data_IF_409501010290
#
_entry.id   IF_409501010290
#
_cell.length_a   1.000
_cell.length_b   1.000
_cell.length_c   1.000
_cell.angle_alpha   90.00
_cell.angle_beta   90.00
_cell.angle_gamma   90.00
#
_symmetry.space_group_name_H-M   'P 1'
#
loop_
_entity.id
_entity.type
_entity.pdbx_description
1 polymer ?
#
# COMPACT_ATOMS: atom_id res chain seq x y z
N UNK A 1 3.24 1.32 -26.50
CA UNK A 1 5.16 1.09 -27.37
C UNK A 1 5.97 1.77 -26.28
N UNK A 2 5.91 3.20 -26.19
CA UNK A 2 6.53 4.29 -25.43
C UNK A 2 5.77 4.48 -24.25
N UNK A 3 6.57 4.83 -23.02
CA UNK A 3 5.68 5.71 -22.09
C UNK A 3 5.57 7.13 -22.27
N UNK A 4 3.89 7.04 -21.51
CA UNK A 4 3.40 8.10 -22.41
C UNK A 4 3.33 9.05 -20.90
N UNK A 5 2.62 8.60 -20.21
CA UNK A 5 2.01 9.37 -18.43
C UNK A 5 2.75 8.09 -17.60
N UNK A 6 2.39 8.75 -16.28
CA UNK A 6 2.28 7.80 -14.96
C UNK A 6 1.70 9.23 -14.36
N UNK A 7 0.88 8.75 -13.81
CA UNK A 7 0.49 9.54 -12.18
C UNK A 7 0.28 9.27 -11.06
N UNK A 8 0.20 9.25 -9.75
CA UNK A 8 0.01 9.22 -8.69
C UNK A 8 -1.41 8.79 -8.36
N UNK A 9 -2.05 8.04 -7.46
CA UNK A 9 -3.68 8.12 -7.76
C UNK A 9 -4.16 9.09 -6.53
N UNK A 10 -3.61 10.02 -5.97
CA UNK A 10 -4.23 11.04 -6.09
C UNK A 10 -5.63 10.63 -4.72
N UNK A 11 -7.22 11.40 -5.56
CA UNK A 11 -8.31 10.93 -4.76
C UNK A 11 -8.82 9.91 -5.50
N UNK A 12 -8.31 9.21 -6.40
CA UNK A 12 -9.15 8.71 -7.16
C UNK A 12 -9.44 8.62 -8.22
N UNK A 13 -9.86 10.06 -8.58
CA UNK A 13 -9.86 10.75 -10.25
C UNK A 13 -8.97 11.22 -10.22
N UNK A 14 -8.21 12.52 -9.86
CA UNK A 14 -7.44 13.34 -10.07
C UNK A 14 -6.16 13.09 -9.32
N UNK A 15 -5.07 12.61 -9.61
CA UNK A 15 -3.62 12.37 -9.68
C UNK A 15 -2.36 13.07 -10.01
N UNK A 16 -1.44 13.08 -9.28
CA UNK A 16 -0.19 13.94 -9.46
C UNK A 16 0.54 13.49 -11.11
N UNK A 17 0.70 13.93 -11.81
CA UNK A 17 1.77 14.24 -13.02
C UNK A 17 3.45 13.49 -12.37
N UNK A 18 3.89 12.24 -12.51
CA UNK A 18 5.20 12.13 -12.06
C UNK A 18 6.09 11.10 -13.25
N UNK A 19 5.60 11.84 -14.53
CA UNK A 19 6.50 10.67 -15.53
C UNK A 19 7.71 10.68 -15.96
N UNK A 20 8.54 12.37 -15.35
CA UNK A 20 9.12 12.86 -15.22
C UNK A 20 10.49 12.03 -14.61
N UNK A 21 9.85 11.34 -13.64
CA UNK A 21 10.61 10.56 -12.29
C UNK A 21 10.52 9.15 -12.61
N UNK A 22 9.94 8.68 -13.67
CA UNK A 22 9.38 7.30 -14.21
C UNK A 22 10.86 6.34 -14.43
N UNK A 23 11.92 7.27 -15.26
CA UNK A 23 13.52 7.10 -15.55
C UNK A 23 13.97 6.99 -14.68
N UNK A 24 13.75 7.23 -13.34
CA UNK A 24 14.69 6.90 -12.01
C UNK A 24 14.19 5.26 -11.46
N UNK A 25 13.22 4.90 -11.87
CA UNK A 25 12.70 3.65 -10.89
C UNK A 25 13.30 2.34 -11.93
N UNK A 26 13.65 1.68 -11.27
CA UNK A 26 14.77 0.30 -11.42
C UNK A 26 14.22 -0.68 -12.40
N UNK A 27 13.07 -0.98 -12.49
CA UNK A 27 12.51 -1.34 -13.20
C UNK A 27 11.19 -1.49 -14.19
N UNK A 28 11.26 -0.30 -14.48
CA UNK A 28 10.24 0.21 -15.09
C UNK A 28 10.64 0.46 -16.51
N UNK A 29 10.57 -0.64 -17.61
CA UNK A 29 10.62 -0.76 -19.21
C UNK A 29 10.10 1.03 -19.55
N UNK A 30 10.81 1.89 -20.27
CA UNK A 30 10.50 2.64 -20.70
C UNK A 30 9.92 2.73 -22.43
N UNK A 31 10.43 1.53 -22.74
CA UNK A 31 9.47 1.14 -24.20
C UNK A 31 9.14 -0.28 -24.11
N UNK A 32 8.47 -1.00 -24.55
CA UNK A 32 7.73 -2.25 -24.38
C UNK A 32 7.38 -3.27 -26.11
N UNK A 33 7.67 -3.98 -26.28
CA UNK A 33 7.23 -4.64 -27.46
C UNK A 33 5.83 -4.27 -28.53
N UNK A 34 4.95 -4.68 -26.81
CA UNK A 34 3.40 -4.01 -27.41
C UNK A 34 2.98 -2.56 -28.22
N UNK A 35 2.56 -2.35 -29.03
CA UNK A 35 2.22 -1.31 -29.56
C UNK A 35 0.97 -0.26 -29.39
N UNK A 36 0.26 -1.21 -29.17
CA UNK A 36 -1.38 -0.35 -28.84
C UNK A 36 -1.04 0.04 -27.43
N UNK A 37 -2.62 0.84 -27.11
CA UNK A 37 -2.62 1.28 -25.45
C UNK A 37 -2.37 0.74 -24.31
N UNK A 38 -1.54 0.49 -23.70
CA UNK A 38 -1.58 -0.19 -22.43
C UNK A 38 -1.92 0.79 -20.80
N UNK A 39 -2.31 0.48 -20.06
CA UNK A 39 -2.79 1.39 -19.03
C UNK A 39 -2.79 0.16 -17.95
N UNK A 40 -1.82 0.15 -16.83
CA UNK A 40 -1.36 -0.37 -15.79
C UNK A 40 -1.59 0.30 -14.61
N UNK A 41 -1.80 -0.38 -13.66
CA UNK A 41 -1.81 0.29 -11.92
C UNK A 41 -0.72 -0.70 -11.29
N UNK A 42 -0.59 -0.24 -10.51
CA UNK A 42 0.95 -1.04 -9.66
C UNK A 42 1.18 -0.14 -8.10
N UNK A 43 1.67 -0.45 -7.46
CA UNK A 43 2.48 -0.04 -6.49
C UNK A 43 3.87 0.31 -6.66
N UNK A 44 4.26 1.45 -6.30
CA UNK A 44 5.90 1.95 -6.50
C UNK A 44 6.33 2.00 -5.04
N UNK A 45 7.40 1.14 -4.59
CA UNK A 45 8.47 1.05 -3.54
C UNK A 45 9.06 0.46 -3.54
N UNK A 46 10.02 0.84 -2.06
CA UNK A 46 11.57 0.52 -1.99
C UNK A 46 11.87 -0.81 -1.17
N UNK A 47 12.69 -1.28 -1.47
CA UNK A 47 12.97 -2.97 -0.92
C UNK A 47 13.04 -2.31 0.58
N UNK A 48 12.52 -3.52 1.43
CA UNK A 48 13.21 -3.39 2.65
C UNK A 48 14.85 -2.98 3.14
N UNK A 49 15.39 -4.05 2.44
CA UNK A 49 16.84 -4.22 2.27
C UNK A 49 16.91 -2.80 1.87
N UNK A 50 16.51 -2.04 0.84
CA UNK A 50 17.58 -0.98 0.41
C UNK A 50 16.52 0.36 1.47
N UNK A 51 15.66 0.12 2.15
CA UNK A 51 15.03 1.37 2.87
C UNK A 51 15.83 0.74 4.47
N UNK A 52 16.39 0.17 4.13
CA UNK A 52 17.23 -0.19 5.93
C UNK A 52 18.91 0.33 5.45
N UNK A 53 19.44 0.18 4.14
CA UNK A 53 20.90 0.67 3.87
C UNK A 53 20.83 2.34 3.95
N UNK A 54 19.35 2.80 3.18
CA UNK A 54 19.37 4.48 2.68
C UNK A 54 18.97 5.07 4.18
N UNK A 55 18.00 4.77 4.62
CA UNK A 55 17.40 5.45 6.08
C UNK A 55 18.45 6.42 7.00
N UNK A 56 19.52 6.06 7.06
CA UNK A 56 20.23 7.00 8.10
C UNK A 56 21.01 7.78 7.03
N UNK A 57 21.16 7.82 5.66
CA UNK A 57 21.74 8.98 5.20
C UNK A 57 20.92 10.26 4.30
N UNK A 58 19.46 9.69 3.58
CA UNK A 58 18.66 10.38 3.19
C UNK A 58 17.93 10.98 4.19
N UNK A 59 17.79 12.37 3.80
CA UNK A 59 16.57 13.18 4.84
C UNK A 59 15.30 13.03 4.04
N UNK A 60 14.06 13.68 4.60
CA UNK A 60 12.53 14.14 4.35
C UNK A 60 13.18 15.84 3.67
N UNK A 61 11.94 16.50 3.62
CA UNK A 61 12.19 17.69 2.81
C UNK A 61 12.31 18.88 4.08
N UNK A 62 12.18 18.16 5.78
CA UNK A 62 12.34 18.91 6.52
C UNK A 62 13.54 18.46 7.28
N UNK A 63 14.75 17.61 6.74
CA UNK A 63 15.95 17.47 7.03
C UNK A 63 15.96 16.69 8.39
N UNK A 64 14.67 15.67 8.41
CA UNK A 64 14.64 14.08 9.19
C UNK A 64 15.06 12.97 8.85
N UNK A 65 15.16 11.93 9.40
CA UNK A 65 15.57 10.53 8.40
C UNK A 65 13.76 10.53 8.53
N UNK A 66 13.85 9.20 7.21
CA UNK A 66 12.47 8.60 6.59
C UNK A 66 12.48 7.78 7.68
N UNK A 67 11.30 8.16 8.42
CA UNK A 67 10.32 6.79 9.48
C UNK A 67 10.35 5.35 9.23
N UNK A 68 9.51 5.08 7.65
CA UNK A 68 9.18 4.21 7.24
C UNK A 68 9.26 4.14 5.63
N UNK A 69 9.90 2.85 5.04
CA UNK A 69 9.56 2.68 3.49
C UNK A 69 8.62 3.00 3.23
N UNK A 70 6.99 2.71 3.09
CA UNK A 70 6.19 3.65 2.43
C UNK A 70 6.48 5.37 2.32
N UNK A 71 7.05 6.18 3.53
CA UNK A 71 7.13 7.73 3.50
C UNK A 71 8.27 8.27 2.37
N UNK A 72 8.76 7.03 2.19
CA UNK A 72 10.15 7.29 1.67
C UNK A 72 10.13 6.89 0.05
N UNK A 73 9.10 5.74 -0.02
CA UNK A 73 8.97 5.57 -1.15
C UNK A 73 8.12 6.86 -1.92
N UNK A 74 7.10 7.58 -1.30
CA UNK A 74 5.72 8.41 -1.74
C UNK A 74 6.93 9.39 -1.71
N UNK A 75 7.61 9.89 -0.84
CA UNK A 75 8.58 11.20 -0.85
C UNK A 75 9.37 11.42 -2.19
N UNK A 76 10.05 10.01 -2.51
CA UNK A 76 10.77 9.83 -3.84
C UNK A 76 10.08 9.80 -4.96
N UNK A 77 9.03 9.30 -5.22
CA UNK A 77 7.92 9.23 -6.00
C UNK A 77 6.97 10.75 -6.53
N UNK A 78 7.21 11.89 -5.50
CA UNK A 78 7.00 12.89 -5.76
C UNK A 78 7.79 13.96 -6.13
N UNK A 79 9.21 13.89 -6.09
CA UNK A 79 10.34 14.72 -6.01
C UNK A 79 10.06 15.58 -7.38
N UNK A 80 10.16 16.58 -7.52
CA UNK A 80 10.09 17.73 -8.56
C UNK A 80 11.53 17.64 -8.54
N UNK A 81 12.54 17.16 -8.73
CA UNK A 81 13.49 16.95 -9.45
C UNK A 81 14.26 15.14 -9.62
N UNK A 82 13.89 15.25 -10.88
CA UNK A 82 14.11 13.61 -11.06
C UNK A 82 15.47 12.87 -10.43
N UNK A 83 16.60 13.58 -10.42
CA UNK A 83 17.38 13.37 -9.78
C UNK A 83 17.72 12.82 -8.26
N UNK A 84 16.61 13.35 -7.82
CA UNK A 84 16.47 12.84 -6.18
C UNK A 84 16.16 11.68 -6.10
N UNK A 85 15.36 11.39 -7.28
CA UNK A 85 14.33 9.91 -7.23
C UNK A 85 15.49 8.90 -7.45
N UNK A 86 16.71 9.66 -8.30
CA UNK A 86 17.98 8.82 -8.63
C UNK A 86 18.52 7.99 -7.29
N UNK A 87 19.15 6.76 -7.36
CA UNK A 87 19.65 5.99 -6.26
C UNK A 87 18.66 5.97 -4.86
N UNK A 88 17.63 6.03 -4.97
CA UNK A 88 16.77 5.99 -4.29
C UNK A 88 15.69 4.61 -3.70
N UNK A 89 16.40 3.23 -5.31
CA UNK A 89 15.99 2.45 -5.33
C UNK A 89 14.52 2.01 -5.40
N UNK A 90 13.73 3.23 -6.05
CA UNK A 90 12.43 3.07 -5.91
C UNK A 90 12.13 2.07 -7.44
N UNK A 91 11.14 1.26 -7.20
CA UNK A 91 10.25 0.04 -8.07
C UNK A 91 8.84 0.24 -8.41
N UNK A 92 8.69 -0.24 -9.13
CA UNK A 92 7.18 -0.25 -9.87
C UNK A 92 6.29 -2.07 -9.93
N UNK A 93 5.59 -2.48 -8.97
CA UNK A 93 4.66 -3.67 -9.02
C UNK A 93 3.61 -3.77 -9.58
N UNK A 94 2.93 -4.40 -10.77
CA UNK A 94 1.77 -4.04 -11.53
C UNK A 94 0.86 -4.85 -10.65
N UNK A 95 -0.01 -4.52 -10.41
CA UNK A 95 -0.95 -5.43 -9.69
C UNK A 95 -2.44 -5.37 -10.27
N UNK A 96 -2.58 -4.92 -11.60
CA UNK A 96 -3.84 -4.86 -12.58
C UNK A 96 -3.70 -3.66 -13.73
N UNK A 97 -4.20 -4.18 -14.91
CA UNK A 97 -4.26 -3.94 -16.11
C UNK A 97 -5.61 -2.92 -16.27
N UNK A 98 -6.14 -1.71 -16.72
CA UNK A 98 -6.80 -1.15 -16.87
C UNK A 98 -7.43 -1.00 -18.46
N UNK A 99 -6.61 -1.28 -19.56
CA UNK A 99 -6.79 -1.00 -20.21
C UNK A 99 -5.16 -1.75 -21.18
N UNK A 100 -5.86 -2.84 -22.30
CA UNK A 100 -5.05 -3.30 -23.28
C UNK A 100 -5.09 -4.73 -22.86
N UNK A 101 -3.76 -5.71 -23.67
CA UNK A 101 -3.62 -6.79 -23.32
C UNK A 101 -5.08 -7.62 -23.57
N UNK A 102 -5.58 -7.28 -24.74
CA UNK A 102 -6.61 -8.26 -25.26
C UNK A 102 -6.17 -9.73 -26.14
N UNK A 103 -4.91 -9.62 -26.49
CA UNK A 103 -4.19 -10.72 -27.02
C UNK A 103 -3.78 -11.87 -26.63
N UNK A 104 -3.98 -11.78 -25.13
CA UNK A 104 -3.73 -13.06 -24.35
C UNK A 104 -4.61 -13.95 -24.25
N UNK A 105 -4.19 -14.91 -23.97
CA UNK A 105 -4.98 -16.32 -24.05
C UNK A 105 -6.50 -16.16 -23.04
N UNK A 106 -6.14 -15.45 -21.95
CA UNK A 106 -7.40 -15.40 -21.19
C UNK A 106 -7.59 -13.69 -20.75
N UNK A 107 -8.43 -13.16 -21.65
CA UNK A 107 -8.19 -11.61 -21.69
C UNK A 107 -9.46 -10.71 -20.61
N UNK A 108 -10.18 -12.18 -19.97
CA UNK A 108 -11.28 -11.46 -18.78
C UNK A 108 -10.10 -12.62 -17.87
N UNK A 109 -8.94 -12.84 -17.48
CA UNK A 109 -8.66 -13.24 -16.35
C UNK A 109 -7.36 -12.30 -15.64
N UNK A 110 -7.11 -11.12 -14.35
CA UNK A 110 -6.40 -10.94 -13.59
C UNK A 110 -5.12 -11.38 -14.22
N UNK A 111 -4.89 -12.36 -13.41
CA UNK A 111 -3.47 -13.24 -13.42
C UNK A 111 -3.07 -13.03 -14.64
N UNK A 112 -3.53 -13.78 -15.93
CA UNK A 112 -3.16 -13.92 -17.28
C UNK A 112 -2.74 -12.64 -17.73
N UNK A 113 -3.40 -11.74 -17.97
CA UNK A 113 -2.90 -10.28 -17.87
C UNK A 113 -1.36 -9.67 -17.14
N UNK A 114 -1.47 -10.45 -16.01
CA UNK A 114 -0.09 -10.02 -14.80
C UNK A 114 1.14 -10.45 -15.44
N UNK A 115 0.25 -11.78 -15.82
CA UNK A 115 1.86 -12.85 -16.43
C UNK A 115 2.49 -12.37 -17.48
N UNK A 116 1.22 -12.01 -18.55
CA UNK A 116 1.65 -11.34 -19.72
C UNK A 116 2.46 -9.80 -19.70
N UNK A 117 2.35 -9.34 -18.74
CA UNK A 117 3.08 -7.91 -18.16
C UNK A 117 4.53 -7.95 -17.81
N UNK A 118 5.19 -9.76 -17.46
CA UNK A 118 6.46 -10.12 -17.19
C UNK A 118 7.20 -10.15 -18.51
N UNK A 119 6.41 -10.36 -19.32
CA UNK A 119 7.04 -11.13 -21.06
C UNK A 119 7.19 -9.49 -21.46
N UNK A 120 6.72 -8.20 -20.96
CA UNK A 120 6.72 -7.06 -21.44
C UNK A 120 8.22 -6.79 -20.66
N UNK A 121 8.46 -6.90 -19.55
CA UNK A 121 9.96 -6.35 -18.69
C UNK A 121 9.41 -5.83 -17.50
N UNK A 122 8.00 -5.78 -17.02
CA UNK A 122 7.55 -5.51 -15.58
C UNK A 122 7.83 -6.60 -14.66
N UNK A 123 7.70 -5.93 -13.10
CA UNK A 123 8.01 -7.31 -12.40
C UNK A 123 6.92 -7.93 -11.45
N UNK A 124 6.87 -9.00 -11.37
CA UNK A 124 6.07 -10.17 -10.92
C UNK A 124 4.83 -9.86 -9.75
N UNK A 125 3.99 -9.83 -9.49
CA UNK A 125 3.81 -9.69 -8.05
C UNK A 125 3.36 -11.07 -7.73
N UNK A 126 3.77 -11.74 -6.84
CA UNK A 126 3.23 -13.05 -5.93
C UNK A 126 2.05 -13.27 -5.93
N UNK A 127 1.10 -13.99 -6.37
CA UNK A 127 -0.04 -14.53 -6.05
C UNK A 127 -0.38 -15.80 -6.17
N UNK A 128 -1.45 -16.68 -5.82
CA UNK A 128 -2.10 -17.87 -6.01
C UNK A 128 -3.54 -17.70 -6.89
N UNK A 129 -3.70 -18.20 -7.73
CA UNK A 129 -5.04 -18.59 -7.80
C UNK A 129 -5.78 -19.59 -7.39
N UNK A 130 -7.56 -19.45 -7.26
CA UNK A 130 -7.78 -20.35 -6.54
C UNK A 130 -9.29 -20.63 -7.04
N UNK A 131 -9.16 -22.21 -7.58
CA UNK A 131 -10.46 -22.66 -8.67
C UNK A 131 -11.19 -23.16 -7.72
N UNK A 132 -12.60 -23.74 -7.94
CA UNK A 132 -13.51 -24.52 -7.31
C UNK A 132 -14.43 -23.75 -6.00
N UNK A 133 -14.70 -24.87 -5.32
CA UNK A 133 -15.61 -25.34 -4.73
C UNK A 133 -15.20 -24.38 -3.11
N UNK A 134 -14.84 -24.03 -2.91
CA UNK A 134 -14.01 -23.25 -1.33
C UNK A 134 -13.21 -23.04 -1.01
N UNK A 135 -12.63 -22.23 -0.71
CA UNK A 135 -11.49 -21.95 0.37
C UNK A 135 -11.64 -22.34 1.78
N UNK A 136 -10.61 -23.73 2.39
CA UNK A 136 -10.65 -24.05 3.82
C UNK A 136 -10.08 -22.75 4.40
N UNK A 137 -10.12 -22.72 5.59
CA UNK A 137 -9.44 -21.57 6.70
C UNK A 137 -8.24 -22.16 6.60
N UNK A 138 -7.38 -23.70 6.77
CA UNK A 138 -6.24 -24.35 6.26
C UNK A 138 -5.73 -23.95 4.92
N UNK A 139 -6.35 -24.08 4.56
CA UNK A 139 -5.52 -23.73 3.01
C UNK A 139 -5.11 -22.16 2.83
N UNK A 140 -6.16 -21.36 3.28
CA UNK A 140 -5.85 -19.86 2.98
C UNK A 140 -4.69 -19.36 4.12
N UNK A 141 -4.36 -20.39 5.56
CA UNK A 141 -3.27 -19.65 6.34
C UNK A 141 -2.14 -19.97 5.52
N UNK A 142 -2.50 -21.44 4.67
CA UNK A 142 -1.05 -21.64 4.39
C UNK A 142 -0.73 -20.94 2.91
N UNK A 143 -2.02 -20.41 2.19
CA UNK A 143 -1.25 -19.42 1.16
C UNK A 143 -0.85 -17.96 1.58
N UNK A 144 -1.65 -17.26 2.66
CA UNK A 144 -0.98 -16.68 3.32
C UNK A 144 0.34 -16.59 3.77
N UNK A 145 0.91 -17.69 4.59
CA UNK A 145 2.17 -17.78 5.09
C UNK A 145 2.79 -17.65 3.78
N UNK A 146 2.87 -18.68 2.76
CA UNK A 146 3.58 -18.32 1.46
C UNK A 146 4.33 -17.68 0.94
N UNK A 147 2.94 -16.43 0.82
CA UNK A 147 3.11 -15.37 0.66
C UNK A 147 3.63 -14.32 1.12
N UNK A 148 3.74 -14.53 2.30
CA UNK A 148 4.44 -13.80 3.47
C UNK A 148 5.94 -14.45 3.33
N UNK A 149 6.10 -15.29 3.36
CA UNK A 149 7.42 -15.54 3.03
C UNK A 149 8.07 -15.36 1.70
N UNK A 150 7.12 -15.32 0.73
CA UNK A 150 7.72 -15.11 -0.33
C UNK A 150 7.91 -13.39 -0.54
N UNK A 151 7.08 -12.78 0.19
CA UNK A 151 7.47 -11.53 -0.12
C UNK A 151 8.41 -10.52 0.92
N UNK A 152 9.15 -11.47 1.90
CA UNK A 152 10.11 -11.20 2.93
C UNK A 152 11.51 -11.44 1.71
N UNK A 153 11.25 -13.03 1.15
CA UNK A 153 12.59 -13.02 0.65
C UNK A 153 12.96 -11.99 -0.43
N UNK A 154 11.81 -12.06 -1.25
CA UNK A 154 11.79 -10.04 -2.47
C UNK A 154 11.57 -9.06 -1.79
N UNK A 155 11.87 -8.96 -0.15
CA UNK A 155 11.98 -7.88 0.20
C UNK A 155 10.87 -6.73 -0.17
N UNK A 156 9.59 -7.28 -0.21
CA UNK A 156 8.43 -6.22 -0.73
C UNK A 156 8.36 -5.48 0.65
N UNK A 157 7.88 -4.55 0.53
CA UNK A 157 7.22 -3.81 1.99
C UNK A 157 5.97 -4.21 1.91
N UNK A 158 5.33 -5.45 2.26
CA UNK A 158 3.53 -5.51 2.69
C UNK A 158 3.16 -5.34 3.99
N UNK A 159 2.07 -5.30 3.90
CA UNK A 159 0.95 -4.73 5.43
C UNK A 159 -0.23 -5.57 5.34
N UNK A 160 0.09 -6.41 4.58
CA UNK A 160 -1.20 -7.75 4.39
C UNK A 160 -1.33 -8.25 2.91
N UNK A 161 -2.37 -9.07 2.53
CA UNK A 161 -3.13 -9.74 1.47
C UNK A 161 -4.30 -9.01 0.65
N UNK A 162 -4.18 -9.40 -0.79
CA UNK A 162 -5.40 -8.93 -1.09
C UNK A 162 -6.03 -10.01 -2.11
N UNK A 163 -6.99 -10.32 -1.51
CA UNK A 163 -8.11 -11.41 -2.72
C UNK A 163 -8.67 -10.81 -3.35
N UNK A 164 -8.87 -11.06 -4.52
CA UNK A 164 -9.87 -10.20 -5.28
C UNK A 164 -10.17 -11.11 -6.78
N UNK A 165 -11.03 -10.99 -7.22
CA UNK A 165 -11.75 -12.10 -8.07
C UNK A 165 -10.89 -11.87 -9.28
N UNK A 166 -10.66 -12.88 -10.17
CA UNK A 166 -9.92 -12.75 -11.30
C UNK A 166 -10.06 -12.62 -12.41
N UNK A 167 -11.77 -12.89 -12.48
CA UNK A 167 -12.68 -12.69 -13.96
C UNK A 167 -12.81 -10.76 -13.30
N UNK A 168 -11.86 -9.89 -14.71
CA UNK A 168 -12.22 -8.77 -14.90
C UNK A 168 -13.62 -8.21 -14.72
N UNK A 169 -14.36 -8.65 -15.97
CA UNK A 169 -15.56 -8.48 -16.17
C UNK A 169 -16.56 -8.57 -15.14
N UNK A 170 -16.17 -9.88 -14.04
CA UNK A 170 -17.46 -10.10 -12.74
C UNK A 170 -16.57 -9.01 -11.76
N UNK A 171 -15.35 -8.78 -11.42
CA UNK A 171 -15.03 -7.55 -10.58
C UNK A 171 -15.44 -6.11 -10.98
N UNK A 172 -15.64 -5.93 -12.22
CA UNK A 172 -16.05 -5.03 -12.57
C UNK A 172 -17.72 -4.50 -12.13
N UNK A 173 -18.47 -6.10 -12.41
CA UNK A 173 -20.07 -6.44 -11.95
C UNK A 173 -20.73 -6.31 -10.58
N UNK A 174 -19.52 -5.86 -9.78
CA UNK A 174 -19.26 -6.41 -7.86
C UNK A 174 -19.59 -4.95 -7.70
N UNK A 175 -19.53 -3.46 -8.34
CA UNK A 175 -19.48 -2.03 -8.48
C UNK A 175 -18.47 -1.75 -7.20
N UNK A 176 -18.69 -0.58 -7.20
CA UNK A 176 -17.90 0.51 -5.60
C UNK A 176 -18.97 1.00 -4.40
N UNK A 177 -18.37 0.88 -3.57
CA UNK A 177 -19.18 2.35 -2.81
C UNK A 177 -18.73 3.62 -3.02
N UNK A 178 -19.01 4.51 -1.79
CA UNK A 178 -18.18 5.59 -2.06
C UNK A 178 -16.66 5.77 -2.12
N UNK A 179 -16.23 4.55 -1.31
CA UNK A 179 -14.33 4.41 -1.08
C UNK A 179 -14.24 3.52 -1.75
N UNK A 180 -14.49 2.18 -1.73
CA UNK A 180 -13.64 0.91 -1.92
C UNK A 180 -14.23 -0.12 -3.11
N UNK A 181 -13.91 -0.87 -3.96
CA UNK A 181 -14.59 -1.48 -4.72
C UNK A 181 -15.06 -2.81 -4.22
N UNK A 182 -16.14 -3.31 -4.47
CA UNK A 182 -16.70 -4.97 -3.84
C UNK A 182 -16.67 -6.01 -4.20
N UNK A 183 -15.22 -6.24 -5.76
CA UNK A 183 -14.53 -7.86 -6.09
C UNK A 183 -13.74 -7.83 -5.30
N UNK A 184 -13.22 -7.31 -4.15
CA UNK A 184 -11.84 -7.94 -2.85
C UNK A 184 -11.91 -7.54 -1.80
N UNK A 185 -11.19 -8.19 -1.18
CA UNK A 185 -10.66 -7.86 0.36
C UNK A 185 -9.42 -7.64 0.98
N UNK A 186 -9.05 -6.99 1.87
CA UNK A 186 -7.63 -6.64 2.03
C UNK A 186 -7.46 -7.09 3.54
N UNK A 187 -6.73 -8.46 3.40
CA UNK A 187 -6.56 -9.10 4.61
C UNK A 187 -5.33 -8.36 5.60
N UNK A 188 -5.49 -7.62 6.18
CA UNK A 188 -4.07 -6.98 6.72
C UNK A 188 -3.62 -8.09 7.62
N UNK A 189 -2.44 -7.70 7.89
CA UNK A 189 -1.61 -8.84 9.32
C UNK A 189 -2.00 -7.82 10.51
N UNK A 190 -1.35 -8.56 11.72
CA UNK A 190 -1.83 -8.08 12.82
C UNK A 190 -0.67 -6.97 13.13
N UNK A 191 -1.19 -5.81 13.61
CA UNK A 191 -0.39 -4.34 13.83
C UNK A 191 0.60 -4.93 14.87
N UNK A 192 1.79 -4.34 15.30
CA UNK A 192 2.24 -4.69 16.47
C UNK A 192 1.70 -3.79 17.70
N UNK A 193 1.46 -4.73 18.79
CA UNK A 193 0.97 -3.95 19.51
C UNK A 193 1.77 -3.71 20.74
N UNK A 194 2.14 -2.12 21.32
CA UNK A 194 2.62 -1.41 21.76
C UNK A 194 2.20 -0.68 23.76
N UNK A 195 2.47 -1.11 24.57
CA UNK A 195 1.98 -0.85 25.83
C UNK A 195 2.19 0.75 26.33
N UNK A 196 1.35 1.03 26.77
CA UNK A 196 1.70 2.65 27.53
C UNK A 196 0.79 3.17 28.64
N UNK A 197 1.02 3.71 29.18
CA UNK A 197 -0.38 4.65 29.78
C UNK A 197 -0.80 5.81 29.72
N UNK A 198 -1.65 5.36 29.56
CA UNK A 198 -2.92 6.61 29.52
C UNK A 198 -2.70 7.71 30.79
N UNK A 199 -2.41 9.13 30.38
CA UNK A 199 -1.97 10.02 31.71
C UNK A 199 -3.15 11.04 31.77
N UNK A 200 -3.77 11.41 30.78
CA UNK A 200 -5.25 12.12 30.96
C UNK A 200 -5.73 12.11 29.64
N UNK A 201 -7.13 12.32 29.73
CA UNK A 201 -8.24 12.18 28.95
C UNK A 201 -8.94 14.41 28.61
N UNK A 202 -8.27 14.69 27.39
CA UNK A 202 -8.56 15.49 26.79
C UNK A 202 -9.67 16.27 26.07
N UNK A 203 -10.37 16.71 26.11
CA UNK A 203 -11.91 17.08 25.51
C UNK A 203 -11.64 18.31 24.42
N UNK A 204 -11.57 18.23 23.21
CA UNK A 204 -11.42 18.90 22.22
C UNK A 204 -12.49 19.00 21.75
N UNK A 205 -13.38 20.35 21.38
CA UNK A 205 -14.30 20.55 20.20
C UNK A 205 -13.75 20.28 18.63
N UNK A 206 -15.15 19.44 18.14
CA UNK A 206 -14.60 19.43 16.59
C UNK A 206 -15.44 20.30 15.49
N UNK A 207 -14.89 20.70 14.52
CA UNK A 207 -15.51 21.26 13.55
C UNK A 207 -17.20 20.91 13.41
N UNK A 208 -17.73 20.20 13.55
CA UNK A 208 -19.61 20.28 14.10
C UNK A 208 -20.33 20.18 14.87
N UNK A 209 -19.07 20.69 15.91
CA UNK A 209 -19.48 21.13 18.08
C UNK A 209 -20.16 20.15 18.14
N UNK A 210 -19.10 18.61 17.83
CA UNK A 210 -19.31 17.54 18.92
C UNK A 210 -17.48 17.75 19.94
N UNK A 211 -17.42 17.19 21.23
CA UNK A 211 -16.31 17.04 22.08
C UNK A 211 -15.81 15.79 21.78
N UNK A 212 -15.05 15.87 21.34
CA UNK A 212 -14.40 14.21 20.65
C UNK A 212 -13.08 14.07 22.16
N UNK A 213 -13.23 13.07 22.93
CA UNK A 213 -12.06 12.61 23.58
C UNK A 213 -10.88 12.36 23.25
N UNK A 214 -9.66 12.86 23.60
CA UNK A 214 -8.13 12.51 22.95
C UNK A 214 -7.50 12.01 24.47
N UNK A 215 -7.21 10.92 23.89
CA UNK A 215 -6.25 10.16 25.43
C UNK A 215 -5.03 10.84 25.07
N UNK A 216 -4.22 11.16 26.04
CA UNK A 216 -3.01 11.13 26.35
C UNK A 216 -2.24 10.01 26.59
N UNK A 217 -1.18 9.91 25.98
CA UNK A 217 -0.17 8.84 26.88
C UNK A 217 1.47 9.15 26.57
N UNK A 218 1.77 8.33 27.82
CA UNK A 218 3.50 8.03 27.56
C UNK A 218 4.25 8.13 26.28
N UNK A 219 5.26 8.62 25.79
CA UNK A 219 5.31 8.36 24.16
C UNK A 219 5.91 7.15 24.00
N UNK A 220 5.26 6.00 23.33
CA UNK A 220 5.54 5.39 22.10
C UNK A 220 5.99 5.44 21.20
N UNK A 221 7.08 4.50 20.58
CA UNK A 221 7.44 5.04 18.98
C UNK A 221 6.87 3.78 18.41
N UNK A 222 6.64 4.03 17.22
CA UNK A 222 5.13 2.85 16.66
C UNK A 222 5.83 3.54 15.00
N UNK A 223 6.41 2.48 13.94
CA UNK A 223 7.27 2.71 13.03
C UNK A 223 7.90 4.02 12.96
N UNK A 224 8.72 4.44 13.89
CA UNK A 224 9.27 5.07 13.76
C UNK A 224 9.21 7.07 13.99
N UNK A 225 7.63 6.66 14.77
CA UNK A 225 6.85 7.63 15.06
C UNK A 225 6.70 8.04 16.68
N UNK A 226 6.64 9.09 17.60
CA UNK A 226 6.29 9.17 18.09
C UNK A 226 5.24 9.63 18.45
N UNK A 227 4.27 8.81 19.23
CA UNK A 227 2.80 8.57 19.18
C UNK A 227 2.22 8.82 21.13
N UNK A 228 1.79 9.78 20.92
CA UNK A 228 1.42 10.73 22.91
C UNK A 228 0.01 10.89 22.51
N UNK A 229 -0.58 10.17 21.91
CA UNK A 229 -2.17 11.15 21.59
C UNK A 229 -2.99 9.76 20.91
N UNK A 230 -4.13 9.62 21.14
CA UNK A 230 -5.06 8.36 20.23
C UNK A 230 -6.48 9.05 20.90
N UNK A 231 -7.49 9.51 19.54
CA UNK A 231 -8.67 9.65 19.85
C UNK A 231 -9.20 8.26 20.69
N UNK A 232 -9.94 8.84 21.82
CA UNK A 232 -10.67 7.70 22.36
C UNK A 232 -12.34 7.29 22.10
N UNK A 233 -12.30 7.78 20.94
CA UNK A 233 -13.59 7.85 19.98
C UNK A 233 -14.74 8.57 20.27
N UNK A 234 -15.75 8.03 21.61
CA UNK A 234 -16.71 8.62 22.30
C UNK A 234 -16.83 7.99 23.88
N UNK A 235 -17.84 8.65 24.79
CA UNK A 235 -17.76 8.48 26.20
C UNK A 235 -18.30 7.24 26.48
N UNK A 236 -19.24 6.17 25.42
CA UNK A 236 -18.92 4.97 25.33
C UNK A 236 -18.21 3.70 25.12
N UNK A 237 -17.12 4.40 24.23
CA UNK A 237 -15.72 3.38 24.04
C UNK A 237 -15.05 3.95 25.83
N UNK A 238 -14.85 4.79 26.29
CA UNK A 238 -14.16 5.19 27.33
C UNK A 238 -14.67 4.25 28.71
N UNK A 239 -16.31 4.27 28.54
CA UNK A 239 -16.40 3.35 29.73
C UNK A 239 -16.69 1.77 29.20
N UNK A 240 -17.21 1.49 28.42
CA UNK A 240 -16.58 -0.12 28.02
C UNK A 240 -15.38 -0.64 28.15
N UNK A 241 -14.06 0.41 28.17
CA UNK A 241 -12.87 -0.28 28.11
C UNK A 241 -12.24 0.15 29.99
N UNK A 242 -13.19 0.66 30.83
CA UNK A 242 -13.47 1.36 31.82
C UNK A 242 -11.96 2.17 31.87
N UNK A 243 -11.66 2.55 30.87
CA UNK A 243 -10.36 3.32 30.81
C UNK A 243 -10.56 4.84 31.74
N UNK A 244 -9.25 4.96 32.89
CA UNK A 244 -8.84 5.90 33.37
C UNK A 244 -7.77 6.39 33.16
N UNK A 245 -7.03 7.44 33.86
CA UNK A 245 -5.78 8.18 33.87
C UNK A 245 -5.37 7.02 35.17
N UNK A 246 -4.05 6.23 34.17
CA UNK A 246 -2.88 5.43 34.86
C UNK A 246 -3.36 3.98 34.58
N UNK A 247 -4.23 3.77 33.92
CA UNK A 247 -4.20 2.66 33.20
C UNK A 247 -2.82 2.55 32.62
N UNK A 248 -2.69 1.02 32.35
CA UNK A 248 -1.42 0.52 31.14
C UNK A 248 -2.65 -0.28 30.35
N UNK A 249 -2.18 0.14 28.99
CA UNK A 249 -3.21 0.11 27.83
C UNK A 249 -1.72 -0.75 27.19
#
# INVERSE_FOLDING_TARGET
>A
GRLIQASTRGDGEVGEDITHNIPAFLNVPLTIPHKERLVITGESFIPTNDFERLKDTLRDGNGKPYKNGRNFASGSVRSLDPKNCIGRCVRFLPFNVLEGMEDVPFPDSRACKLEGLTHLGFGYCPFFSISGTGLSKEYAEKFIQELVSTAANLHLPIDGIVMIFDSLSYSKSCGKTGHHYKDGLAYKFEDDTYETFLREIEWTPTRFGEIAPVGIFDTVEIDGCDVSRASLHNLTFIKNLELVPGCRI
#
